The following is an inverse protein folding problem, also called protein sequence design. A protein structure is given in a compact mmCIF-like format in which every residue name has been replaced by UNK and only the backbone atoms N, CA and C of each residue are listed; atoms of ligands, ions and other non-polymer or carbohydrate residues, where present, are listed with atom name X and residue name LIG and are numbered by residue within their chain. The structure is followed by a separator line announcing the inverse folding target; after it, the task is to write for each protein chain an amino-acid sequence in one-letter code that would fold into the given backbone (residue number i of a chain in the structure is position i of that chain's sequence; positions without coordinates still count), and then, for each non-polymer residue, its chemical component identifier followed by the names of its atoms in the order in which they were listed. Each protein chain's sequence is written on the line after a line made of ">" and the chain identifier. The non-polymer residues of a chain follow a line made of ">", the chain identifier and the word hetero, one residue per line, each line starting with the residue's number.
data_IF_480328434344
#
_entry.id   IF_480328434344
#
_cell.length_a   1.000
_cell.length_b   1.000
_cell.length_c   1.000
_cell.angle_alpha   90.00
_cell.angle_beta   90.00
_cell.angle_gamma   90.00
#
_symmetry.space_group_name_H-M   'P 1'
#
loop_
_entity.id
_entity.type
_entity.pdbx_description
1 polymer ?
#
# COMPACT_ATOMS: atom_id res chain seq x y z
N UNK A 1 -5.62 5.78 24.66
CA UNK A 1 -6.41 4.65 25.56
C UNK A 1 -7.56 4.41 24.77
N UNK A 2 -7.91 3.36 24.77
CA UNK A 2 -9.53 2.52 23.84
C UNK A 2 -10.38 2.26 24.71
N UNK A 3 -11.74 2.81 24.57
CA UNK A 3 -12.78 2.80 25.25
C UNK A 3 -13.92 1.72 24.23
N UNK A 4 -14.38 0.81 24.57
CA UNK A 4 -15.63 0.58 24.21
C UNK A 4 -16.79 0.81 24.91
N UNK A 5 -17.66 0.94 24.54
CA UNK A 5 -19.13 1.72 25.07
C UNK A 5 -20.11 0.80 24.45
N UNK A 6 -20.60 -0.54 24.83
CA UNK A 6 -21.49 -1.84 23.91
C UNK A 6 -22.88 -1.11 24.79
N UNK A 7 -23.72 -0.46 25.63
CA UNK A 7 -24.69 -0.41 26.53
C UNK A 7 -25.03 0.82 26.24
N UNK A 8 -26.75 0.36 25.82
CA UNK A 8 -27.67 1.68 25.33
C UNK A 8 -27.66 3.05 25.56
N UNK A 9 -27.28 2.78 27.12
CA UNK A 9 -26.89 4.36 27.97
C UNK A 9 -25.99 5.29 27.77
N UNK A 10 -24.33 4.50 27.45
CA UNK A 10 -23.28 4.61 26.90
C UNK A 10 -23.12 5.16 25.79
N UNK A 11 -24.01 4.50 24.76
CA UNK A 11 -24.23 5.35 23.23
C UNK A 11 -25.10 6.28 23.08
N UNK A 12 -25.54 6.03 23.91
CA UNK A 12 -27.46 7.55 23.39
C UNK A 12 -26.67 8.61 23.54
N UNK A 13 -25.72 9.14 24.43
CA UNK A 13 -24.84 10.84 23.72
C UNK A 13 -24.32 10.48 22.57
N UNK A 14 -24.00 9.46 21.67
CA UNK A 14 -23.15 9.58 20.28
C UNK A 14 -24.48 9.40 19.12
N UNK A 15 -25.90 9.54 19.97
CA UNK A 15 -26.97 9.49 19.00
C UNK A 15 -27.31 8.49 18.23
N UNK A 16 -27.85 7.80 17.06
CA UNK A 16 -28.48 6.80 16.42
C UNK A 16 -27.75 6.23 15.17
N UNK A 17 -26.36 6.89 15.62
CA UNK A 17 -24.99 6.15 14.65
C UNK A 17 -24.36 4.91 15.57
N UNK A 18 -24.79 5.44 17.55
CA UNK A 18 -23.88 4.64 18.08
C UNK A 18 -24.40 3.09 18.54
N UNK A 19 -25.65 2.53 17.78
CA UNK A 19 -26.63 1.20 17.83
C UNK A 19 -25.83 0.26 17.96
N UNK A 20 -24.79 0.22 17.18
CA UNK A 20 -23.81 -1.08 17.29
C UNK A 20 -22.52 -0.83 17.96
N UNK A 21 -22.25 0.04 18.81
CA UNK A 21 -21.88 0.49 20.20
C UNK A 21 -20.95 1.66 19.31
N UNK A 22 -20.06 2.15 20.56
CA UNK A 22 -19.25 3.45 20.44
C UNK A 22 -17.14 2.38 20.88
N UNK A 23 -16.51 2.81 19.96
CA UNK A 23 -15.19 3.16 19.80
C UNK A 23 -14.70 4.37 20.25
N UNK A 24 -14.03 5.14 21.63
CA UNK A 24 -13.89 6.51 22.06
C UNK A 24 -12.05 5.92 21.92
N UNK A 25 -12.06 6.92 21.39
CA UNK A 25 -9.89 6.88 21.19
C UNK A 25 -9.44 7.89 21.80
N UNK A 26 -8.70 7.78 22.59
CA UNK A 26 -8.17 9.00 23.38
C UNK A 26 -6.84 8.97 22.74
N UNK A 27 -6.45 9.72 22.08
CA UNK A 27 -4.86 10.36 21.91
C UNK A 27 -3.53 10.81 23.05
N UNK A 28 -3.00 10.17 22.59
CA UNK A 28 -1.64 10.88 23.50
C UNK A 28 -1.46 12.63 23.24
N UNK A 29 -1.88 12.78 24.93
CA UNK A 29 -1.37 14.54 24.89
C UNK A 29 -0.38 15.12 25.31
N UNK A 30 0.07 16.10 25.24
CA UNK A 30 1.57 16.87 26.28
C UNK A 30 1.33 16.79 27.79
N UNK A 31 2.54 16.30 28.57
CA UNK A 31 2.78 16.47 29.60
C UNK A 31 3.78 17.26 30.54
N UNK A 32 3.15 17.54 31.94
CA UNK A 32 3.73 18.34 32.38
C UNK A 32 4.94 18.05 32.73
N UNK A 33 6.30 18.64 32.96
CA UNK A 33 7.60 18.26 33.33
C UNK A 33 8.82 18.77 31.75
N UNK A 34 10.00 18.17 32.05
CA UNK A 34 10.59 18.31 30.78
C UNK A 34 10.38 17.74 29.79
N UNK A 35 11.07 17.96 28.28
CA UNK A 35 10.68 17.42 27.64
C UNK A 35 11.18 16.05 27.05
N UNK A 36 10.33 15.28 26.55
CA UNK A 36 10.69 13.66 26.36
C UNK A 36 10.74 13.14 25.13
N UNK A 37 11.74 12.94 24.65
CA UNK A 37 11.61 12.15 22.98
C UNK A 37 11.50 10.90 23.08
N UNK A 38 10.91 10.17 22.13
CA UNK A 38 10.68 8.91 21.72
C UNK A 38 10.70 8.61 20.32
N UNK A 39 11.50 8.20 19.97
CA UNK A 39 11.95 7.06 18.66
C UNK A 39 11.55 5.70 18.99
N UNK A 40 10.52 5.67 17.76
CA UNK A 40 9.96 3.95 17.58
C UNK A 40 10.09 3.41 15.71
N UNK A 41 11.14 2.03 15.65
CA UNK A 41 10.67 2.33 14.40
C UNK A 41 10.30 0.13 14.29
N UNK A 42 9.70 0.11 13.48
CA UNK A 42 9.27 -1.27 12.65
C UNK A 42 9.99 -1.52 11.56
N UNK A 43 10.20 -2.68 11.13
CA UNK A 43 10.92 -3.10 10.10
C UNK A 43 10.40 -4.65 9.77
N UNK A 44 9.73 -5.36 8.30
CA UNK A 44 8.37 -6.00 7.98
C UNK A 44 9.12 -6.50 7.09
N UNK A 45 9.64 -7.53 6.46
CA UNK A 45 9.83 -8.95 5.20
C UNK A 45 8.55 -9.25 5.36
N UNK A 46 7.69 -9.06 3.79
CA UNK A 46 6.76 -10.19 3.37
C UNK A 46 7.31 -10.53 2.66
N UNK A 47 6.55 -11.89 2.35
CA UNK A 47 6.94 -12.71 1.26
C UNK A 47 5.74 -13.31 0.95
N UNK A 48 5.15 -14.24 -0.40
CA UNK A 48 4.36 -14.52 -0.88
C UNK A 48 4.26 -16.26 -0.20
N UNK A 49 2.70 -16.26 0.54
CA UNK A 49 2.64 -17.16 1.67
C UNK A 49 2.54 -18.90 0.95
N UNK A 50 1.49 -18.92 -0.13
CA UNK A 50 1.79 -19.67 -1.58
C UNK A 50 1.35 -19.23 -2.37
N UNK A 51 2.24 -20.37 -4.11
CA UNK A 51 2.10 -20.23 -4.73
C UNK A 51 1.30 -21.48 -5.60
N UNK A 52 0.35 -21.01 -6.71
CA UNK A 52 -0.43 -22.05 -7.34
C UNK A 52 0.56 -23.15 -8.17
N UNK A 53 0.48 -24.22 -8.45
CA UNK A 53 1.35 -25.29 -9.43
C UNK A 53 0.59 -25.12 -10.49
N UNK A 54 1.23 -24.56 -11.46
CA UNK A 54 0.99 -25.03 -12.98
C UNK A 54 2.01 -25.12 -13.73
N UNK A 55 1.56 -25.74 -15.29
CA UNK A 55 2.77 -26.59 -15.70
C UNK A 55 4.16 -25.61 -16.42
N UNK A 56 5.06 -25.85 -15.84
CA UNK A 56 6.52 -25.66 -16.36
C UNK A 56 6.49 -25.36 -17.91
N UNK A 57 7.04 -24.67 -18.12
CA UNK A 57 7.01 -24.63 -19.69
C UNK A 57 7.77 -26.11 -20.79
N UNK A 58 8.36 -26.98 -19.54
CA UNK A 58 8.57 -28.21 -20.45
C UNK A 58 7.29 -29.22 -20.33
N UNK A 59 6.67 -29.11 -19.51
CA UNK A 59 4.96 -29.69 -19.40
C UNK A 59 3.88 -29.25 -20.53
N UNK A 60 4.32 -27.74 -20.24
CA UNK A 60 3.27 -27.23 -21.36
C UNK A 60 3.59 -27.24 -22.77
N UNK A 61 5.26 -27.44 -22.80
CA UNK A 61 5.53 -27.90 -24.60
C UNK A 61 5.00 -29.68 -25.08
N UNK A 62 5.13 -30.40 -23.85
CA UNK A 62 4.95 -31.56 -23.89
C UNK A 62 2.60 -31.49 -23.82
N UNK A 63 2.35 -31.04 -22.99
CA UNK A 63 0.77 -31.14 -23.11
C UNK A 63 -0.05 -30.39 -24.12
N UNK A 64 0.30 -29.12 -24.01
CA UNK A 64 -0.70 -27.81 -25.09
C UNK A 64 -0.75 -28.93 -26.76
N UNK A 65 0.42 -29.64 -27.59
CA UNK A 65 -0.10 -30.31 -28.47
C UNK A 65 -1.32 -31.53 -28.33
N UNK A 66 -1.10 -32.24 -27.26
CA UNK A 66 -2.71 -33.24 -27.12
C UNK A 66 -4.22 -32.49 -26.67
N UNK A 67 -4.40 -31.25 -26.50
CA UNK A 67 -5.13 -30.55 -26.69
C UNK A 67 -5.93 -30.64 -27.73
N UNK A 68 -7.34 -31.08 -27.67
CA UNK A 68 -8.15 -31.21 -29.17
C UNK A 68 -8.66 -29.45 -29.33
N UNK A 69 -8.10 -28.83 -30.25
CA UNK A 69 -8.37 -27.66 -30.88
C UNK A 69 -7.31 -26.87 -31.12
N UNK A 70 -5.71 -27.40 -30.63
CA UNK A 70 -5.01 -27.01 -30.55
C UNK A 70 -4.36 -27.56 -32.04
N UNK A 71 -3.84 -26.11 -33.04
CA UNK A 71 -3.23 -27.10 -34.09
C UNK A 71 -1.68 -27.47 -33.87
N UNK A 72 -1.30 -28.56 -34.65
CA UNK A 72 -0.65 -29.31 -34.05
C UNK A 72 0.92 -28.70 -34.67
N UNK A 73 0.84 -27.67 -35.22
CA UNK A 73 2.19 -26.48 -35.75
C UNK A 73 1.94 -25.65 -34.83
N UNK A 74 1.25 -25.54 -33.63
CA UNK A 74 1.25 -24.30 -32.76
C UNK A 74 3.10 -24.03 -32.53
N UNK A 75 3.52 -22.99 -33.04
CA UNK A 75 5.17 -22.68 -32.61
C UNK A 75 5.03 -22.17 -31.31
N UNK A 76 5.66 -23.33 -30.23
CA UNK A 76 5.89 -23.00 -29.15
C UNK A 76 7.21 -22.38 -28.68
N UNK A 77 6.80 -21.06 -27.66
CA UNK A 77 8.59 -20.45 -27.71
C UNK A 77 9.27 -21.36 -26.69
N UNK A 78 10.67 -20.64 -26.71
CA UNK A 78 11.76 -21.27 -27.01
C UNK A 78 12.11 -21.06 -25.06
N UNK A 79 11.55 -20.25 -24.16
CA UNK A 79 12.11 -19.13 -23.00
C UNK A 79 11.23 -20.39 -21.84
N UNK A 80 11.68 -20.95 -20.52
CA UNK A 80 11.68 -21.19 -19.76
C UNK A 80 10.66 -20.46 -18.30
N UNK A 81 9.51 -19.85 -18.88
CA UNK A 81 8.96 -18.25 -17.87
C UNK A 81 8.05 -18.94 -16.52
N UNK A 82 8.51 -18.77 -15.45
CA UNK A 82 7.90 -19.04 -14.25
C UNK A 82 7.51 -17.54 -14.11
N UNK A 83 5.89 -17.27 -14.41
CA UNK A 83 5.76 -15.77 -14.58
C UNK A 83 4.98 -15.51 -12.51
N UNK A 84 4.90 -16.81 -12.12
CA UNK A 84 4.64 -16.02 -10.40
C UNK A 84 5.94 -15.71 -9.93
N UNK A 85 6.98 -15.92 -10.48
CA UNK A 85 8.54 -15.86 -9.89
C UNK A 85 8.93 -14.11 -10.77
N UNK A 86 8.06 -13.88 -11.54
CA UNK A 86 8.60 -12.54 -12.40
C UNK A 86 7.62 -11.33 -11.48
N UNK A 87 6.91 -11.58 -11.21
CA UNK A 87 5.73 -10.94 -10.69
C UNK A 87 5.61 -10.68 -9.14
N UNK A 88 6.00 -11.78 -8.44
CA UNK A 88 6.09 -11.46 -7.01
C UNK A 88 7.81 -11.34 -6.79
N UNK A 89 8.28 -10.79 -5.49
CA UNK A 89 8.82 -10.42 -4.48
C UNK A 89 9.26 -11.01 -3.39
N UNK A 90 10.47 -10.70 -2.54
CA UNK A 90 10.16 -10.80 -1.42
C UNK A 90 10.12 -9.10 -1.09
N UNK A 91 9.20 -8.21 -0.38
CA UNK A 91 9.16 -6.82 0.39
C UNK A 91 9.61 -6.52 1.50
N UNK A 92 9.79 -5.49 1.56
CA UNK A 92 11.02 -4.85 2.53
C UNK A 92 9.39 -3.82 2.77
N UNK A 93 9.22 -3.90 4.31
CA UNK A 93 8.52 -2.66 4.96
C UNK A 93 9.08 -2.22 6.22
N UNK A 94 9.05 -0.72 6.48
CA UNK A 94 9.71 0.14 7.66
C UNK A 94 8.36 1.10 8.33
N UNK A 95 8.87 1.40 8.97
CA UNK A 95 7.56 2.15 10.06
C UNK A 95 8.70 2.64 10.80
N UNK A 96 8.62 4.55 11.21
CA UNK A 96 9.40 5.22 11.58
C UNK A 96 8.72 6.17 12.31
N UNK A 97 8.47 6.40 13.67
CA UNK A 97 8.07 7.53 14.69
C UNK A 97 8.97 8.16 15.44
N UNK A 98 8.58 9.37 14.83
CA UNK A 98 9.86 10.76 16.41
C UNK A 98 8.82 11.11 17.13
N UNK A 99 8.87 11.73 18.68
CA UNK A 99 7.79 11.98 19.54
C UNK A 99 9.02 12.97 20.34
N UNK A 100 7.85 13.84 20.40
CA UNK A 100 8.75 14.67 21.67
C UNK A 100 7.46 15.59 22.52
N UNK A 101 7.36 14.84 23.69
CA UNK A 101 6.40 15.86 24.41
C UNK A 101 6.71 16.91 25.58
N UNK A 102 6.44 17.31 26.38
CA UNK A 102 6.58 18.30 27.22
C UNK A 102 5.95 19.42 27.54
N UNK A 103 6.35 20.38 28.64
CA UNK A 103 5.80 21.76 28.94
C UNK A 103 6.64 22.51 28.96
N UNK A 104 6.49 23.53 28.17
CA UNK A 104 6.87 25.23 27.88
C UNK A 104 7.05 25.82 29.53
N UNK A 105 7.93 26.05 29.56
CA UNK A 105 7.74 26.96 31.11
C UNK A 105 6.83 25.63 32.08
N UNK A 106 7.02 24.70 32.24
CA UNK A 106 6.07 23.98 33.06
C UNK A 106 4.48 24.28 33.26
N UNK A 107 3.76 25.19 32.21
CA UNK A 107 2.48 25.75 32.50
C UNK A 107 1.97 25.29 31.06
N UNK A 108 2.87 24.70 30.02
CA UNK A 108 2.09 24.56 28.74
C UNK A 108 2.32 23.14 28.15
N UNK A 109 1.79 22.29 28.42
CA UNK A 109 1.93 21.32 27.89
C UNK A 109 1.52 21.15 26.11
N UNK A 110 2.73 19.92 26.01
CA UNK A 110 2.60 19.61 23.87
C UNK A 110 2.92 18.68 23.83
N UNK A 111 2.93 18.62 23.16
CA UNK A 111 3.11 17.30 21.71
C UNK A 111 3.25 17.48 20.53
N UNK A 112 4.39 16.69 20.14
CA UNK A 112 4.88 17.16 18.30
C UNK A 112 5.07 15.83 18.31
N UNK A 113 4.51 15.08 17.07
CA UNK A 113 5.27 13.60 16.35
C UNK A 113 4.94 13.67 15.07
N UNK A 114 6.68 13.26 14.40
CA UNK A 114 6.04 12.94 12.60
C UNK A 114 6.19 11.47 12.40
N UNK A 115 5.73 11.06 11.56
CA UNK A 115 5.77 9.66 11.07
C UNK A 115 6.20 9.52 9.43
N UNK A 116 7.13 8.20 9.55
CA UNK A 116 7.30 7.96 8.19
C UNK A 116 7.24 6.32 7.67
N UNK A 117 6.55 6.05 6.85
CA UNK A 117 5.84 4.62 6.72
C UNK A 117 6.19 4.29 4.99
N UNK A 118 7.01 3.15 4.69
CA UNK A 118 7.24 2.88 3.57
C UNK A 118 7.16 1.25 3.66
N UNK A 119 6.20 0.65 2.58
CA UNK A 119 5.65 -0.53 2.20
C UNK A 119 5.72 -0.81 1.39
N UNK A 120 6.39 -1.82 0.81
CA UNK A 120 6.61 -2.46 -0.27
C UNK A 120 5.35 -3.71 -0.51
N UNK A 121 5.08 -4.23 -1.96
CA UNK A 121 4.10 -5.39 -1.59
C UNK A 121 4.94 -6.14 -2.23
N UNK A 122 4.38 -7.49 -1.91
CA UNK A 122 4.67 -9.04 -2.63
C UNK A 122 4.75 -8.51 -3.76
N UNK A 123 3.71 -7.99 -4.81
CA UNK A 123 3.82 -7.93 -6.29
C UNK A 123 4.72 -6.85 -6.28
N UNK A 124 5.70 -6.94 -7.40
CA UNK A 124 6.12 -5.79 -7.80
C UNK A 124 5.45 -4.65 -8.28
N UNK A 125 6.34 -3.08 -8.09
CA UNK A 125 5.99 -1.91 -8.37
C UNK A 125 4.36 -1.64 -7.29
N UNK A 126 4.01 -2.57 -6.54
CA UNK A 126 3.11 -1.87 -5.61
C UNK A 126 4.04 -1.40 -4.19
N UNK A 127 3.52 -0.37 -3.89
CA UNK A 127 4.77 0.56 -2.75
C UNK A 127 3.67 1.88 -2.13
N UNK A 128 3.55 1.66 -1.14
CA UNK A 128 2.73 3.01 -0.01
C UNK A 128 3.53 3.32 0.91
N UNK A 129 3.84 5.02 0.36
CA UNK A 129 4.07 5.71 1.83
C UNK A 129 3.28 7.00 1.95
N UNK A 130 3.52 7.09 3.63
CA UNK A 130 2.96 7.67 4.12
C UNK A 130 4.04 8.40 4.79
N UNK A 131 3.73 9.98 5.17
CA UNK A 131 3.88 11.15 5.74
C UNK A 131 2.85 11.41 7.05
N UNK A 132 3.06 11.51 7.93
CA UNK A 132 2.30 11.87 9.27
C UNK A 132 2.86 12.88 10.05
N UNK A 133 2.19 14.13 10.43
CA UNK A 133 2.63 15.00 11.47
C UNK A 133 1.17 15.31 11.81
N UNK A 134 1.52 15.33 14.10
CA UNK A 134 0.95 15.56 14.55
C UNK A 134 1.45 16.69 15.57
N UNK A 135 0.65 17.70 15.70
CA UNK A 135 0.67 18.68 16.76
C UNK A 135 -0.37 18.99 17.56
N UNK A 136 0.38 19.30 19.46
CA UNK A 136 -1.10 19.60 19.98
C UNK A 136 -0.23 20.80 21.03
N UNK A 137 -0.98 21.25 21.18
CA UNK A 137 -0.72 22.53 22.39
C UNK A 137 -1.38 22.93 23.43
N UNK A 138 -1.34 23.08 24.31
CA UNK A 138 -2.85 23.01 25.82
C UNK A 138 -2.48 24.04 27.11
N UNK A 139 -2.17 25.13 26.62
CA UNK A 139 -2.14 26.51 27.28
C UNK A 139 -3.14 26.74 28.30
N UNK A 140 -2.68 27.09 29.01
CA UNK A 140 -3.50 27.70 30.33
C UNK A 140 -3.11 29.06 31.09
N UNK A 141 -4.54 30.01 30.79
CA UNK A 141 -4.26 31.34 31.18
C UNK A 141 -4.78 31.57 32.65
N UNK A 142 -4.75 32.71 33.25
CA UNK A 142 -5.49 33.30 34.21
C UNK A 142 -6.03 32.78 35.51
N UNK A 143 -5.05 32.04 35.87
CA UNK A 143 -4.95 30.86 37.21
C UNK A 143 -5.51 29.61 36.89
N UNK A 144 -5.33 29.17 35.36
CA UNK A 144 -6.54 27.66 34.87
C UNK A 144 -7.56 27.95 34.74
N UNK A 145 -8.00 29.17 34.74
CA UNK A 145 -9.36 29.67 34.34
C UNK A 145 -10.07 29.26 33.02
N UNK A 146 -8.76 29.77 32.54
CA UNK A 146 -8.95 29.86 30.78
C UNK A 146 -8.17 29.13 30.07
N UNK A 147 -8.92 27.68 29.63
CA UNK A 147 -7.70 26.52 28.78
C UNK A 147 -7.91 26.33 27.32
N UNK A 148 -7.25 26.73 26.20
CA UNK A 148 -7.23 26.22 25.16
C UNK A 148 -6.56 24.46 24.43
N UNK A 149 -7.45 24.18 23.87
CA UNK A 149 -6.49 23.17 23.13
C UNK A 149 -6.47 23.20 21.74
N UNK A 150 -5.06 22.94 21.66
CA UNK A 150 -4.99 23.26 19.86
C UNK A 150 -4.69 21.79 19.37
N UNK A 151 -5.10 21.38 18.51
CA UNK A 151 -4.41 20.05 18.03
C UNK A 151 -4.61 20.14 16.23
N UNK A 152 -3.28 20.08 15.46
CA UNK A 152 -3.11 19.64 14.09
C UNK A 152 -2.89 18.05 13.75
N UNK A 153 -3.37 17.49 12.52
CA UNK A 153 -3.18 16.69 11.97
C UNK A 153 -2.67 16.37 10.72
N UNK A 154 -1.98 16.02 10.12
CA UNK A 154 -1.39 16.59 8.30
C UNK A 154 -1.14 14.87 8.11
N UNK A 155 -1.51 14.42 7.00
CA UNK A 155 -0.80 12.88 6.49
C UNK A 155 -1.03 13.52 4.92
N UNK A 156 0.39 13.10 4.18
CA UNK A 156 0.37 12.68 2.96
C UNK A 156 0.76 11.22 2.99
N UNK A 157 0.22 10.93 1.70
CA UNK A 157 0.11 9.36 1.36
C UNK A 157 0.49 9.40 -0.19
N UNK A 158 1.01 8.92 -0.70
CA UNK A 158 1.32 8.42 -1.91
C UNK A 158 1.29 6.73 -2.06
N UNK A 159 0.48 6.31 -2.88
CA UNK A 159 0.15 4.70 -3.34
C UNK A 159 -0.30 4.63 -4.30
N UNK A 160 1.38 3.59 -4.85
CA UNK A 160 1.00 2.62 -5.96
C UNK A 160 0.84 2.09 -5.89
N UNK A 161 -0.38 1.48 -6.44
CA UNK A 161 -1.31 0.51 -6.64
C UNK A 161 -1.10 -0.46 -7.96
N UNK A 162 -0.59 -2.13 -8.24
CA UNK A 162 -1.45 -2.79 -9.08
C UNK A 162 -2.93 -3.20 -9.33
N UNK A 163 -2.56 -3.57 -10.46
CA UNK A 163 -3.71 -4.38 -10.70
C UNK A 163 -3.71 -5.67 -10.54
N UNK A 164 -4.62 -6.16 -9.32
CA UNK A 164 -4.91 -7.58 -9.61
C UNK A 164 -5.16 -8.62 -10.36
N UNK A 165 -5.81 -8.22 -11.57
CA UNK A 165 -5.83 -8.91 -12.16
C UNK A 165 -4.39 -9.59 -12.68
N UNK A 166 -3.27 -8.84 -12.78
CA UNK A 166 -1.82 -9.36 -12.93
C UNK A 166 -1.68 -10.81 -12.57
N UNK A 167 -2.45 -11.25 -11.40
CA UNK A 167 -1.61 -12.24 -10.41
C UNK A 167 -2.37 -13.39 -11.56
N UNK A 168 -3.85 -13.50 -12.31
CA UNK A 168 -4.62 -13.97 -13.17
C UNK A 168 -3.95 -13.87 -14.01
N UNK A 169 -2.69 -13.38 -14.71
CA UNK A 169 -2.40 -13.23 -15.68
C UNK A 169 -0.92 -14.11 -15.91
N UNK A 170 -0.40 -13.74 -14.67
CA UNK A 170 0.43 -14.84 -14.52
C UNK A 170 0.44 -16.01 -14.31
N UNK A 171 -0.90 -16.67 -14.46
CA UNK A 171 -1.19 -18.01 -14.20
C UNK A 171 -1.77 -18.55 -15.38
N UNK A 172 -2.14 -17.82 -16.23
CA UNK A 172 -2.70 -18.38 -17.95
C UNK A 172 -1.90 -17.75 -18.52
N UNK A 173 -0.93 -17.03 -18.52
CA UNK A 173 0.31 -16.79 -19.42
C UNK A 173 0.91 -18.06 -19.73
N UNK A 174 1.55 -17.59 -21.36
CA UNK A 174 2.24 -18.83 -21.96
C UNK A 174 3.82 -18.96 -21.02
N UNK A 175 4.31 -19.97 -20.58
CA UNK A 175 5.17 -20.19 -19.50
C UNK A 175 6.83 -20.12 -20.73
N UNK A 176 6.39 -20.65 -22.03
CA UNK A 176 7.30 -20.63 -23.59
C UNK A 176 7.65 -19.70 -23.80
N UNK A 177 7.07 -18.77 -23.83
CA UNK A 177 7.29 -17.11 -23.69
C UNK A 177 8.06 -15.95 -23.11
N UNK A 178 9.34 -15.53 -23.72
CA UNK A 178 10.28 -14.61 -22.36
C UNK A 178 9.36 -13.35 -21.81
N UNK A 179 9.72 -12.75 -20.81
CA UNK A 179 9.51 -11.35 -20.70
C UNK A 179 9.29 -10.60 -21.63
N UNK A 180 10.73 -10.18 -21.96
CA UNK A 180 10.96 -9.25 -22.85
C UNK A 180 11.90 -9.79 -24.51
N UNK A 181 11.40 -8.84 -25.34
CA UNK A 181 11.87 -9.72 -26.74
C UNK A 181 13.08 -8.91 -27.28
N UNK A 182 14.13 -8.32 -26.01
CA UNK A 182 14.91 -7.78 -26.20
C UNK A 182 15.14 -6.25 -27.41
N UNK A 183 14.13 -5.95 -27.84
CA UNK A 183 13.83 -4.69 -28.87
C UNK A 183 13.21 -3.58 -28.19
N UNK A 184 13.58 -3.43 -27.22
CA UNK A 184 13.29 -2.13 -26.12
C UNK A 184 12.94 -0.57 -27.27
N UNK A 185 12.79 -0.11 -28.23
CA UNK A 185 13.66 0.97 -28.79
C UNK A 185 13.33 1.47 -29.55
N UNK A 186 11.74 0.87 -30.13
CA UNK A 186 11.23 1.14 -31.14
C UNK A 186 9.99 2.23 -31.20
N UNK A 187 9.75 2.85 -31.40
CA UNK A 187 8.08 3.33 -31.54
C UNK A 187 7.01 2.44 -32.09
N UNK A 188 7.88 1.61 -32.88
CA UNK A 188 7.15 0.70 -33.90
C UNK A 188 6.89 -0.95 -33.29
N UNK A 189 7.15 -0.77 -31.85
CA UNK A 189 7.33 -2.28 -30.81
C UNK A 189 5.82 -1.79 -30.15
N UNK A 190 4.73 -2.39 -30.49
CA UNK A 190 3.36 -2.45 -29.62
C UNK A 190 3.65 -3.12 -28.20
N UNK A 191 4.69 -3.93 -28.09
CA UNK A 191 4.89 -4.15 -26.47
C UNK A 191 5.98 -3.32 -26.33
N UNK A 192 6.49 -2.59 -26.31
CA UNK A 192 7.65 -1.61 -25.74
C UNK A 192 8.49 -2.57 -25.16
N UNK A 193 9.16 -3.83 -25.98
CA UNK A 193 10.00 -4.43 -25.64
C UNK A 193 9.50 -5.42 -24.89
N UNK A 194 7.94 -5.68 -24.38
CA UNK A 194 7.93 -6.85 -23.62
C UNK A 194 6.89 -7.59 -24.66
N UNK A 195 7.22 -9.21 -24.75
CA UNK A 195 6.68 -10.36 -25.57
C UNK A 195 5.03 -10.19 -25.50
N UNK A 196 4.59 -9.60 -26.62
CA UNK A 196 2.70 -9.75 -26.86
C UNK A 196 2.32 -10.39 -27.97
N UNK A 197 1.17 -10.92 -28.05
CA UNK A 197 0.62 -11.78 -28.76
C UNK A 197 0.27 -11.50 -30.24
N UNK A 198 0.74 -11.30 -31.52
CA UNK A 198 0.38 -10.38 -32.73
C UNK A 198 -0.03 -11.19 -33.54
N UNK A 199 -1.23 -10.67 -34.67
CA UNK A 199 -1.62 -11.51 -35.31
C UNK A 199 -1.14 -10.27 -36.74
N UNK A 200 -0.20 -10.76 -37.12
CA UNK A 200 -0.06 -9.89 -38.39
C UNK A 200 1.01 -8.99 -37.55
N UNK A 201 1.04 -7.45 -38.00
CA UNK A 201 1.34 -6.38 -37.43
C UNK A 201 0.49 -5.72 -36.15
N UNK A 202 -0.91 -6.43 -35.66
CA UNK A 202 -1.65 -6.05 -34.80
C UNK A 202 -1.54 -6.89 -33.84
N UNK A 203 -1.67 -6.11 -32.31
CA UNK A 203 -1.73 -6.70 -30.79
C UNK A 203 -2.74 -7.82 -30.59
N UNK A 204 -2.64 -9.22 -30.47
CA UNK A 204 -3.69 -9.63 -30.19
C UNK A 204 -4.25 -10.21 -28.48
N UNK A 205 -5.18 -9.73 -28.35
CA UNK A 205 -5.84 -9.91 -26.75
C UNK A 205 -6.28 -11.28 -26.53
N UNK A 206 -6.10 -12.06 -27.10
CA UNK A 206 -6.58 -13.63 -26.94
C UNK A 206 -5.93 -14.30 -25.64
N UNK A 207 -4.79 -13.67 -24.96
CA UNK A 207 -3.80 -14.78 -24.03
C UNK A 207 -3.86 -13.54 -22.52
N UNK A 208 -4.30 -12.61 -22.93
CA UNK A 208 -4.17 -11.47 -21.45
C UNK A 208 -2.64 -10.47 -21.93
N UNK A 209 -2.84 -9.73 -21.41
CA UNK A 209 -1.39 -8.98 -21.54
C UNK A 209 -0.33 -9.33 -20.45
N UNK A 210 0.40 -8.96 -20.98
CA UNK A 210 1.97 -9.51 -20.30
C UNK A 210 1.91 -9.06 -19.14
N UNK A 211 2.17 -9.81 -18.00
CA UNK A 211 2.15 -9.74 -16.55
C UNK A 211 3.01 -8.78 -16.25
N UNK A 212 4.10 -8.45 -16.65
CA UNK A 212 5.46 -8.11 -16.33
C UNK A 212 5.08 -6.27 -17.37
N UNK A 213 4.63 -6.31 -18.26
CA UNK A 213 4.03 -5.46 -19.13
C UNK A 213 3.35 -4.82 -18.28
N UNK A 214 2.10 -5.28 -17.81
CA UNK A 214 0.95 -4.53 -16.77
C UNK A 214 1.81 -4.09 -15.57
N UNK A 215 2.86 -4.48 -14.98
CA UNK A 215 3.15 -3.85 -13.64
C UNK A 215 4.13 -2.67 -14.16
N UNK A 216 4.97 -2.60 -15.20
CA UNK A 216 5.53 -1.67 -15.51
C UNK A 216 5.66 -0.41 -15.94
N UNK A 217 4.46 -0.49 -17.20
CA UNK A 217 3.56 0.51 -17.81
C UNK A 217 2.63 1.08 -17.37
N UNK A 218 2.14 0.23 -17.03
CA UNK A 218 0.86 1.05 -15.62
C UNK A 218 1.59 1.84 -14.27
N UNK A 219 1.37 2.82 -14.23
CA UNK A 219 1.26 3.58 -12.79
C UNK A 219 -0.05 4.01 -12.28
N UNK A 220 -0.67 3.21 -11.65
CA UNK A 220 -1.96 3.16 -11.11
C UNK A 220 -1.51 4.35 -9.92
N UNK A 221 -1.57 5.46 -9.39
CA UNK A 221 -0.90 6.57 -8.29
C UNK A 221 -1.84 7.27 -7.76
N UNK A 222 -2.27 7.06 -6.23
CA UNK A 222 -3.32 7.60 -5.84
C UNK A 222 -2.42 8.54 -4.58
N UNK A 223 -2.26 9.94 -4.70
CA UNK A 223 -1.63 10.88 -3.57
C UNK A 223 -3.05 11.34 -3.04
N UNK A 224 -3.03 11.66 -1.28
CA UNK A 224 -3.97 11.72 -0.54
C UNK A 224 -3.55 12.71 0.45
N UNK A 225 -3.76 14.04 0.42
CA UNK A 225 -3.11 15.04 0.88
C UNK A 225 -4.27 15.03 2.09
N UNK A 226 -4.41 15.36 3.88
CA UNK A 226 -5.39 15.18 4.66
C UNK A 226 -4.92 15.89 5.87
N UNK A 227 -5.36 16.82 6.34
CA UNK A 227 -5.36 18.36 7.18
C UNK A 227 -6.67 17.92 8.20
N UNK A 228 -6.38 17.74 9.43
CA UNK A 228 -7.62 17.82 10.34
C UNK A 228 -6.97 18.47 11.70
N UNK A 229 -7.36 20.15 11.83
CA UNK A 229 -8.03 21.06 13.25
C UNK A 229 -8.61 21.12 13.80
N UNK A 230 -8.47 20.66 15.47
CA UNK A 230 -8.94 20.87 16.46
C UNK A 230 -8.77 21.72 17.31
N UNK A 231 -9.82 22.83 17.83
CA UNK A 231 -9.84 23.53 18.72
C UNK A 231 -10.58 23.85 19.31
N UNK A 232 -10.58 23.66 21.18
CA UNK A 232 -11.32 24.29 21.60
C UNK A 232 -10.95 25.08 23.03
N UNK A 233 -12.16 25.72 23.63
CA UNK A 233 -11.78 26.70 24.18
C UNK A 233 -12.65 26.41 25.76
N UNK A 234 -11.72 26.43 27.13
CA UNK A 234 -13.09 26.01 28.22
C UNK A 234 -12.17 27.33 29.47
N UNK A 235 -13.66 27.82 29.92
CA UNK A 235 -13.29 29.27 30.30
C UNK A 235 -14.01 28.31 31.70
#
# INVERSE_FOLDING_TARGET
>A
TFTVLKDASATAIYGSRASNGVIVITTKKGTKGKPKFNYSSNYAVSTTAKRLEVLTADEFRAFAPTVTGVPENVEMGKSNTNWQDEIYRTAFGMDHNISMSGSIKNKTPFRVSAGYTNQNGVIRTNNYQRYTFDGGISPKFFKDHLSLNLNVKASYEDNRRVDEGVVGSALSYDPTRPVKTGSATSATDPGLGYFIWMNGNAPMAIQGDNPMAQLDLQDMRNRIYRSIGNASVNY
#
